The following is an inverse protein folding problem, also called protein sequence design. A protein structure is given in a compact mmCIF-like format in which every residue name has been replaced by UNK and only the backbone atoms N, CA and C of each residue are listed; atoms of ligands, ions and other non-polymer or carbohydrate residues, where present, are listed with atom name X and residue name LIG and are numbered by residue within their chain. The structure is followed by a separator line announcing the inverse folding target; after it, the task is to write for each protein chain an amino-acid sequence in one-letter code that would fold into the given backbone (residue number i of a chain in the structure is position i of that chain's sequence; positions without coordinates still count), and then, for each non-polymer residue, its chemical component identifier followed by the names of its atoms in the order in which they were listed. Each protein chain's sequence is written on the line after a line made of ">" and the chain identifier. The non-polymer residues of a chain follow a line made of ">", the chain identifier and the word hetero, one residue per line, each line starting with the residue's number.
data_IF_629989978622
#
_entry.id   IF_629989978622
#
_cell.length_a   1.000
_cell.length_b   1.000
_cell.length_c   1.000
_cell.angle_alpha   90.00
_cell.angle_beta   90.00
_cell.angle_gamma   90.00
#
_symmetry.space_group_name_H-M   'P 1'
#
loop_
_entity.id
_entity.type
_entity.pdbx_description
1 polymer ?
#
# COMPACT_ATOMS: atom_id res chain seq x y z
N UNK A 1 7.45 31.21 -37.37
CA UNK A 1 8.09 30.49 -35.90
C UNK A 1 6.60 30.15 -35.46
N UNK A 2 5.72 29.81 -35.76
CA UNK A 2 4.15 29.76 -34.97
C UNK A 2 4.07 28.21 -34.95
N UNK A 3 4.75 27.15 -36.03
CA UNK A 3 4.66 26.14 -35.77
C UNK A 3 5.58 25.23 -34.48
N UNK A 4 6.90 25.59 -34.37
CA UNK A 4 7.71 24.99 -33.09
C UNK A 4 7.54 25.33 -31.98
N UNK A 5 6.57 26.54 -31.56
CA UNK A 5 6.06 26.74 -30.55
C UNK A 5 4.56 25.87 -30.22
N UNK A 6 3.96 25.47 -30.95
CA UNK A 6 2.77 24.79 -31.12
C UNK A 6 3.25 23.05 -31.22
N UNK A 7 4.57 22.86 -31.97
CA UNK A 7 4.75 21.74 -31.74
C UNK A 7 5.73 21.16 -30.24
N UNK A 8 6.28 22.26 -29.22
CA UNK A 8 6.67 21.95 -28.28
C UNK A 8 5.66 22.26 -27.06
N UNK A 9 4.28 22.66 -27.42
CA UNK A 9 3.68 22.53 -26.34
C UNK A 9 2.66 21.29 -26.95
N UNK A 10 2.41 20.82 -28.10
CA UNK A 10 1.97 19.24 -27.67
C UNK A 10 2.84 18.47 -27.49
N UNK A 11 4.16 18.32 -27.72
CA UNK A 11 5.22 17.49 -26.65
C UNK A 11 5.19 17.24 -25.13
N UNK A 12 5.21 19.03 -24.65
CA UNK A 12 4.85 18.76 -23.60
C UNK A 12 3.33 18.44 -22.96
N UNK A 13 2.54 18.74 -23.61
CA UNK A 13 1.50 18.20 -23.00
C UNK A 13 1.33 16.56 -23.17
N UNK A 14 2.12 15.91 -24.04
CA UNK A 14 2.13 14.54 -24.32
C UNK A 14 2.92 13.62 -23.21
N UNK A 15 4.03 14.52 -22.73
CA UNK A 15 4.57 14.12 -21.33
C UNK A 15 4.02 14.08 -20.22
N UNK A 16 3.52 15.18 -20.08
CA UNK A 16 2.34 15.56 -19.06
C UNK A 16 1.29 14.12 -19.24
N UNK A 17 0.91 13.99 -20.02
CA UNK A 17 0.11 13.06 -20.23
C UNK A 17 0.56 11.35 -19.87
N UNK A 18 1.70 11.19 -20.23
CA UNK A 18 2.70 9.76 -19.77
C UNK A 18 2.62 9.68 -18.69
N UNK A 19 3.31 10.94 -18.19
CA UNK A 19 4.05 10.70 -16.68
C UNK A 19 2.33 10.39 -15.89
N UNK A 20 1.66 10.87 -15.84
CA UNK A 20 0.31 10.91 -15.12
C UNK A 20 -0.27 9.54 -15.26
N UNK A 21 0.18 8.99 -16.01
CA UNK A 21 -0.55 7.61 -16.89
C UNK A 21 0.64 6.15 -16.11
N UNK A 22 1.69 6.86 -15.63
CA UNK A 22 2.61 5.89 -15.31
C UNK A 22 2.36 5.80 -13.44
N UNK A 23 2.07 6.93 -12.82
CA UNK A 23 1.88 7.50 -11.93
C UNK A 23 0.56 6.50 -11.01
N UNK A 24 0.08 6.57 -11.86
CA UNK A 24 -1.81 5.57 -12.34
C UNK A 24 -1.34 4.80 -11.99
N UNK A 25 -0.42 3.85 -13.12
CA UNK A 25 -0.69 2.07 -12.93
C UNK A 25 0.61 2.00 -11.69
N UNK A 26 1.56 2.63 -11.52
CA UNK A 26 2.07 2.65 -9.97
C UNK A 26 1.47 2.42 -8.66
N UNK A 27 0.41 3.11 -8.67
CA UNK A 27 -0.76 3.07 -8.20
C UNK A 27 -1.77 1.67 -7.97
N UNK A 28 -2.12 1.47 -9.25
CA UNK A 28 -2.71 0.49 -10.09
C UNK A 28 -2.08 -0.86 -9.52
N UNK A 29 -0.94 -0.77 -9.45
CA UNK A 29 -0.32 -2.45 -8.73
C UNK A 29 -0.86 -2.95 -7.21
N UNK A 30 -1.68 -2.26 -6.55
CA UNK A 30 -1.70 -2.81 -5.51
C UNK A 30 -3.30 -2.47 -5.39
N UNK A 31 -4.03 -3.41 -6.10
CA UNK A 31 -5.76 -3.40 -6.41
C UNK A 31 -5.99 -4.00 -5.18
N UNK A 32 -5.78 -4.81 -4.14
CA UNK A 32 -6.61 -5.78 -3.49
C UNK A 32 -5.77 -4.82 -1.44
N UNK A 33 -6.63 -4.80 -0.67
CA UNK A 33 -6.41 -4.33 0.32
C UNK A 33 -7.14 -5.42 1.59
N UNK A 34 -6.88 -5.75 2.55
CA UNK A 34 -6.72 -6.78 3.40
C UNK A 34 -6.57 -6.09 4.56
N UNK A 35 -6.95 -6.30 6.00
CA UNK A 35 -7.19 -5.81 7.07
C UNK A 35 -7.47 -6.48 7.99
N UNK A 36 -6.46 -6.77 9.22
CA UNK A 36 -6.79 -8.06 9.94
C UNK A 36 -5.46 -7.34 11.67
N UNK A 37 -6.90 -7.46 12.64
CA UNK A 37 -6.25 -7.34 13.31
C UNK A 37 -5.13 -8.35 14.05
N UNK A 38 -4.49 -8.06 14.96
CA UNK A 38 -3.34 -9.18 15.59
C UNK A 38 -3.29 -8.70 17.12
N UNK A 39 -2.54 -9.89 18.31
CA UNK A 39 -3.12 -9.60 19.50
C UNK A 39 -1.27 -8.93 19.30
N UNK A 40 -0.80 -7.88 20.64
CA UNK A 40 0.11 -7.28 20.79
C UNK A 40 0.48 -5.79 20.36
N UNK A 41 1.67 -5.25 19.64
CA UNK A 41 1.67 -3.97 19.40
C UNK A 41 2.64 -3.80 18.33
N UNK A 42 2.68 -2.83 17.41
CA UNK A 42 3.74 -2.84 16.09
C UNK A 42 5.24 -2.73 17.13
N UNK A 43 5.17 -1.62 17.68
CA UNK A 43 6.73 -1.36 18.09
C UNK A 43 7.50 -1.44 16.86
N UNK A 44 9.05 -1.65 16.64
CA UNK A 44 9.49 -1.39 15.91
C UNK A 44 9.80 -2.53 14.64
N UNK A 45 8.99 -3.68 14.73
CA UNK A 45 9.10 -4.69 13.92
C UNK A 45 7.93 -4.67 13.56
N UNK A 46 6.86 -4.15 14.08
CA UNK A 46 5.18 -4.67 13.64
C UNK A 46 4.80 -4.86 12.53
N UNK A 47 6.01 -3.48 11.41
CA UNK A 47 5.92 -3.84 9.92
C UNK A 47 6.20 -5.47 9.40
N UNK A 48 7.35 -5.72 9.66
CA UNK A 48 7.74 -7.08 9.13
C UNK A 48 6.76 -8.20 10.02
N UNK A 49 6.49 -8.26 10.74
CA UNK A 49 5.83 -8.92 12.04
C UNK A 49 4.29 -9.38 10.95
N UNK A 50 3.55 -8.12 10.81
CA UNK A 50 2.06 -7.80 9.84
C UNK A 50 2.29 -8.66 8.44
N UNK A 51 3.70 -8.44 7.40
CA UNK A 51 3.85 -9.10 6.45
C UNK A 51 3.76 -10.76 7.19
N UNK A 52 4.55 -10.63 8.01
CA UNK A 52 4.93 -12.59 8.12
C UNK A 52 3.65 -13.26 8.58
N UNK A 53 2.49 -12.59 9.87
CA UNK A 53 1.62 -13.43 10.15
C UNK A 53 0.58 -12.70 8.67
N UNK A 54 0.10 -12.12 7.85
CA UNK A 54 -0.47 -11.94 7.00
C UNK A 54 -0.27 -12.92 5.92
N UNK A 55 0.65 -13.30 5.51
CA UNK A 55 0.70 -14.53 4.49
C UNK A 55 0.85 -16.19 5.14
N UNK A 56 0.54 -15.93 6.31
CA UNK A 56 0.19 -17.55 7.32
C UNK A 56 -1.54 -17.23 6.79
N UNK A 57 -2.43 -16.51 6.62
CA UNK A 57 -3.55 -16.58 6.90
C UNK A 57 -4.02 -17.51 5.23
N UNK A 58 -5.11 -18.08 5.45
CA UNK A 58 -5.23 -18.98 4.22
C UNK A 58 -5.85 -18.11 3.22
N UNK A 59 -6.85 -17.06 3.41
CA UNK A 59 -7.15 -15.55 2.44
C UNK A 59 -5.45 -15.09 1.95
N UNK A 60 -4.50 -15.11 2.51
CA UNK A 60 -3.51 -14.29 1.92
C UNK A 60 -2.57 -14.63 0.57
N UNK A 61 -2.38 -13.52 -0.18
CA UNK A 61 -1.63 -13.90 -1.69
C UNK A 61 -0.23 -14.56 -0.92
N UNK A 62 0.02 -15.74 -1.38
CA UNK A 62 1.09 -16.83 -1.16
C UNK A 62 2.54 -16.18 -2.02
N UNK A 63 2.35 -15.18 -2.92
CA UNK A 63 3.26 -15.46 -3.72
C UNK A 63 3.26 -13.38 -4.33
N UNK A 64 2.69 -12.72 -3.39
CA UNK A 64 2.87 -11.08 -4.30
C UNK A 64 3.24 -9.79 -3.62
N UNK A 65 4.15 -9.35 -3.89
CA UNK A 65 4.47 -7.78 -2.77
C UNK A 65 3.39 -7.74 -2.48
N UNK A 66 3.56 -7.52 -1.08
CA UNK A 66 2.52 -7.03 -0.21
C UNK A 66 3.05 -6.01 0.73
N UNK A 67 2.82 -4.85 1.18
CA UNK A 67 2.88 -3.34 1.54
C UNK A 67 2.20 -3.31 2.40
N UNK A 68 2.90 -3.66 3.61
CA UNK A 68 1.79 -3.53 5.19
C UNK A 68 2.15 -2.70 5.52
N UNK A 69 0.99 -1.98 6.40
CA UNK A 69 1.17 -0.75 7.36
C UNK A 69 0.88 -1.39 8.80
N UNK A 70 1.36 -1.19 9.90
CA UNK A 70 1.15 -1.70 11.13
C UNK A 70 0.26 -0.06 12.02
N UNK A 71 -0.53 -0.64 12.97
CA UNK A 71 -1.24 0.51 13.72
C UNK A 71 -1.45 -0.35 14.92
N UNK A 72 -1.32 0.65 15.99
CA UNK A 72 -1.55 0.53 17.81
C UNK A 72 -2.69 0.69 17.87
N UNK A 73 -3.82 -0.31 18.30
CA UNK A 73 -5.37 -0.44 18.84
C UNK A 73 -5.04 -0.50 20.22
N UNK A 74 -5.16 0.10 21.12
CA UNK A 74 -5.33 0.52 22.50
C UNK A 74 -6.15 -0.43 23.03
N UNK A 75 -6.08 -1.37 24.12
CA UNK A 75 -7.05 -1.76 24.53
C UNK A 75 -8.09 -0.96 25.63
N UNK A 76 -9.11 -1.60 25.06
CA UNK A 76 -10.52 -0.66 25.63
C UNK A 76 -10.81 -1.33 27.25
N UNK A 77 -9.82 -2.01 27.51
CA UNK A 77 -10.16 -2.47 28.88
C UNK A 77 -8.92 -2.83 29.83
N UNK A 78 -8.95 -2.52 31.09
CA UNK A 78 -7.82 -2.23 32.05
C UNK A 78 -7.46 -3.84 32.20
N UNK A 79 -6.03 -4.50 31.60
CA UNK A 79 -5.75 -5.92 31.78
C UNK A 79 -5.65 -6.16 30.53
N UNK A 80 -6.23 -6.08 29.48
CA UNK A 80 -6.40 -6.52 27.98
C UNK A 80 -5.46 -6.27 27.03
N UNK A 81 -4.61 -7.32 26.71
CA UNK A 81 -3.28 -7.14 25.65
C UNK A 81 -3.84 -6.02 24.53
N UNK A 82 -3.37 -5.39 24.17
CA UNK A 82 -3.19 -3.95 23.57
C UNK A 82 -3.38 -4.64 21.99
N UNK A 83 -4.07 -4.88 20.71
CA UNK A 83 -4.08 -5.35 18.97
C UNK A 83 -3.36 -4.35 18.53
N UNK A 84 -2.37 -5.13 17.69
CA UNK A 84 -2.15 -4.47 16.00
C UNK A 84 -2.54 -4.69 15.58
N UNK A 85 -3.12 -3.53 14.54
CA UNK A 85 -3.88 -3.45 13.29
C UNK A 85 -2.95 -3.36 12.08
N UNK A 86 -2.80 -4.74 11.40
CA UNK A 86 -1.95 -4.73 10.01
C UNK A 86 -2.71 -4.77 8.80
N UNK A 87 -2.73 -3.34 8.24
CA UNK A 87 -3.14 -3.29 6.61
C UNK A 87 -2.42 -3.41 5.67
N UNK A 88 -2.46 -4.14 4.71
CA UNK A 88 -2.31 -4.64 3.74
C UNK A 88 -2.41 -4.61 2.50
N UNK A 89 -1.71 -4.15 1.66
CA UNK A 89 -2.37 -3.83 0.02
C UNK A 89 -1.35 -4.77 -0.71
N UNK A 90 -2.15 -5.88 -1.94
CA UNK A 90 -0.88 -6.29 -2.40
C UNK A 90 -1.95 -6.58 -3.76
N UNK A 91 -0.77 -6.65 -4.71
CA UNK A 91 -1.38 -6.96 -6.00
C UNK A 91 -2.62 -7.87 -6.42
N UNK A 92 -3.90 -7.50 -6.88
CA UNK A 92 -4.86 -8.91 -7.14
C UNK A 92 -4.98 -8.71 -8.65
#
# INVERSE_FOLDING_TARGET
>A
MKYGVLFMVSCGVMFLILSHVEEVEAMKKFGCNTTHPFPGKCGNNGKSSCVSDMKKLPSAPKNRDIRCECSDRPSLARGMPGERVCRCQYDC
#
